data_IF_419539710733
#
_entry.id   IF_419539710733
#
_cell.length_a   1.000
_cell.length_b   1.000
_cell.length_c   1.000
_cell.angle_alpha   90.00
_cell.angle_beta   90.00
_cell.angle_gamma   90.00
#
_symmetry.space_group_name_H-M   'P 1'
#
loop_
_entity.id
_entity.type
_entity.pdbx_description
1 polymer ?
#
# COMPACT_ATOMS: atom_id res chain seq x y z
N UNK A 1 33.69 -8.79 8.89
CA UNK A 1 32.64 -8.67 7.52
C UNK A 1 31.16 -9.03 7.96
N UNK A 2 30.96 -9.28 8.78
CA UNK A 2 29.55 -9.82 9.43
C UNK A 2 29.03 -8.73 9.80
N UNK A 3 29.40 -7.28 9.96
CA UNK A 3 28.63 -6.05 10.12
C UNK A 3 27.94 -5.57 9.12
N UNK A 4 28.62 -5.72 7.93
CA UNK A 4 28.18 -4.74 6.57
C UNK A 4 27.22 -5.55 5.94
N UNK A 5 26.90 -6.95 6.20
CA UNK A 5 25.76 -7.83 6.08
C UNK A 5 23.99 -7.74 6.60
N UNK A 6 24.50 -7.33 8.21
CA UNK A 6 23.13 -7.19 8.42
C UNK A 6 22.89 -5.78 8.36
N UNK A 7 23.75 -4.74 7.89
CA UNK A 7 23.07 -3.20 7.22
C UNK A 7 22.38 -3.76 6.26
N UNK A 8 23.12 -4.48 4.98
CA UNK A 8 22.27 -4.61 3.61
C UNK A 8 21.04 -5.23 3.82
N UNK A 9 20.79 -6.00 5.02
CA UNK A 9 19.62 -6.46 5.35
C UNK A 9 18.32 -6.00 5.66
N UNK A 10 18.61 -4.68 6.72
CA UNK A 10 17.84 -4.36 7.19
C UNK A 10 17.26 -2.79 6.07
N UNK A 11 18.20 -2.43 5.34
CA UNK A 11 17.70 -1.52 4.05
C UNK A 11 17.35 -2.41 3.11
N UNK A 12 17.25 -3.95 2.53
CA UNK A 12 16.66 -4.37 1.68
C UNK A 12 15.21 -4.64 2.25
N UNK A 13 15.32 -4.73 3.74
CA UNK A 13 13.57 -5.23 4.36
C UNK A 13 12.45 -3.93 3.80
N UNK A 14 13.49 -2.64 4.13
CA UNK A 14 12.76 -1.78 3.71
C UNK A 14 11.66 -1.02 2.69
N UNK A 15 13.06 -1.42 1.73
CA UNK A 15 12.40 -1.29 0.02
C UNK A 15 11.22 -1.78 -0.39
N UNK A 16 11.01 -3.61 0.25
CA UNK A 16 9.99 -3.89 -0.53
C UNK A 16 8.99 -3.53 0.38
N UNK A 17 8.46 -3.16 1.42
CA UNK A 17 7.64 -2.49 2.17
C UNK A 17 7.10 -1.49 1.05
N UNK A 18 7.99 -0.56 0.17
CA UNK A 18 7.67 0.72 -0.17
C UNK A 18 6.68 0.86 -1.09
N UNK A 19 6.24 -0.29 -1.71
CA UNK A 19 4.83 -0.43 -2.64
C UNK A 19 3.77 -1.27 -2.02
N UNK A 20 4.19 -1.95 -0.48
CA UNK A 20 3.75 -2.56 0.00
C UNK A 20 3.68 -1.73 1.72
N UNK A 21 4.04 -1.18 1.61
CA UNK A 21 4.45 -0.33 3.19
C UNK A 21 3.34 1.39 3.19
N UNK A 22 3.14 1.32 2.26
CA UNK A 22 2.25 2.45 2.37
C UNK A 22 1.20 2.51 3.44
N UNK A 23 1.52 0.87 4.31
CA UNK A 23 0.32 0.58 4.71
C UNK A 23 0.79 -0.36 6.41
N UNK A 24 2.15 -1.18 5.71
CA UNK A 24 2.91 -1.48 6.96
C UNK A 24 3.30 -0.63 7.73
N UNK A 25 3.22 -0.33 9.00
CA UNK A 25 3.49 0.33 10.38
C UNK A 25 4.46 1.21 9.84
N UNK A 26 4.20 2.16 10.34
CA UNK A 26 5.63 3.15 10.49
C UNK A 26 6.20 2.21 11.70
N UNK A 27 6.97 1.47 11.70
CA UNK A 27 7.62 0.32 12.73
C UNK A 27 7.83 1.40 13.38
N UNK A 28 8.18 1.79 14.39
CA UNK A 28 9.10 2.36 15.63
C UNK A 28 10.44 1.66 15.41
N UNK A 29 10.98 2.62 14.06
CA UNK A 29 12.57 2.84 13.97
C UNK A 29 13.01 2.66 15.18
N UNK A 30 14.28 1.70 15.44
CA UNK A 30 15.00 2.20 16.30
C UNK A 30 15.01 3.34 16.79
N UNK A 31 15.22 3.87 18.03
CA UNK A 31 14.92 5.68 18.41
C UNK A 31 16.67 5.95 18.17
N UNK A 32 17.03 6.01 16.66
CA UNK A 32 18.58 6.82 16.46
C UNK A 32 17.75 8.31 17.50
N UNK A 33 18.85 8.37 18.50
CA UNK A 33 18.55 9.60 18.83
C UNK A 33 18.54 11.28 17.77
N UNK A 34 17.98 11.52 16.97
CA UNK A 34 18.08 12.62 16.15
C UNK A 34 19.28 13.74 16.75
N UNK A 35 19.92 14.37 15.98
CA UNK A 35 20.41 15.46 16.25
C UNK A 35 19.35 16.78 17.12
N UNK A 36 19.92 17.57 17.77
CA UNK A 36 18.77 18.43 18.55
C UNK A 36 18.17 19.29 18.04
N UNK A 37 18.55 20.26 16.40
CA UNK A 37 18.30 21.13 15.81
C UNK A 37 16.23 19.88 14.99
N UNK A 38 16.48 18.90 14.73
CA UNK A 38 15.42 18.27 13.90
C UNK A 38 14.93 17.16 14.79
N UNK A 39 14.34 17.19 16.08
CA UNK A 39 13.55 16.19 17.20
C UNK A 39 12.19 16.53 16.76
N UNK A 40 11.25 17.40 16.24
CA UNK A 40 10.21 17.69 15.86
C UNK A 40 9.82 17.21 14.26
N UNK A 41 10.66 17.05 13.53
CA UNK A 41 10.08 17.06 11.63
C UNK A 41 11.35 15.49 11.60
N UNK A 42 10.51 14.95 11.13
CA UNK A 42 11.00 13.12 10.60
C UNK A 42 10.55 12.87 9.11
N UNK A 43 11.33 13.30 8.33
CA UNK A 43 11.03 12.92 6.96
C UNK A 43 11.43 11.70 6.62
N UNK A 44 10.25 10.93 6.64
CA UNK A 44 9.92 9.30 6.49
C UNK A 44 10.23 8.66 4.97
N UNK A 45 9.71 9.29 3.98
CA UNK A 45 10.27 9.26 2.47
C UNK A 45 10.50 10.65 1.60
N UNK A 46 10.98 11.06 0.95
CA UNK A 46 11.45 11.49 -0.82
C UNK A 46 11.81 10.47 -1.40
N UNK A 47 10.78 10.67 -2.14
CA UNK A 47 11.13 10.06 -3.54
C UNK A 47 10.18 10.61 -4.87
N UNK A 48 11.41 10.37 -5.86
CA UNK A 48 11.01 10.23 -7.40
C UNK A 48 10.87 9.19 -8.55
N UNK A 49 9.48 8.71 -9.01
CA UNK A 49 9.02 7.83 -9.64
C UNK A 49 9.02 8.17 -10.82
N UNK A 50 9.48 7.24 -11.80
CA UNK A 50 9.12 7.08 -13.25
C UNK A 50 8.69 5.65 -13.97
N UNK A 51 7.47 6.11 -14.73
CA UNK A 51 6.71 4.49 -15.00
C UNK A 51 6.37 4.82 -16.53
N UNK A 52 6.58 3.58 -17.05
CA UNK A 52 6.19 3.40 -18.45
C UNK A 52 4.97 2.25 -18.17
N UNK A 53 3.91 2.61 -18.85
CA UNK A 53 2.63 2.18 -18.67
C UNK A 53 2.12 1.64 -19.77
N UNK A 54 1.52 0.05 -19.96
CA UNK A 54 1.27 -0.52 -21.85
C UNK A 54 0.24 -1.54 -21.16
N UNK A 55 -1.21 -1.33 -21.78
CA UNK A 55 -2.23 -1.90 -21.42
C UNK A 55 -2.92 -2.21 -22.92
N UNK A 56 -3.22 -3.97 -22.52
CA UNK A 56 -3.77 -4.57 -24.33
C UNK A 56 -5.05 -4.57 -23.48
N UNK A 57 -6.11 -4.81 -24.66
CA UNK A 57 -7.76 -4.89 -24.44
C UNK A 57 -7.50 -6.70 -24.54
N UNK A 58 -8.81 -7.12 -24.30
CA UNK A 58 -9.05 -8.86 -25.29
C UNK A 58 -9.28 -8.99 -26.81
N UNK A 59 -9.45 -7.94 -27.69
CA UNK A 59 -8.94 -7.97 -28.97
C UNK A 59 -7.23 -7.54 -29.23
N UNK A 60 -6.99 -8.01 -28.00
CA UNK A 60 -5.29 -7.34 -28.99
C UNK A 60 -4.47 -6.02 -29.12
N UNK A 61 -5.72 -5.15 -28.74
CA UNK A 61 -5.42 -3.74 -29.12
C UNK A 61 -4.66 -2.83 -28.01
N UNK A 62 -3.53 -2.27 -27.98
CA UNK A 62 -2.99 -1.47 -27.07
C UNK A 62 -4.19 -0.34 -26.78
N UNK A 63 -4.38 -0.36 -25.66
CA UNK A 63 -5.88 0.74 -25.09
C UNK A 63 -5.17 1.83 -25.03
N UNK A 64 -3.51 1.44 -23.97
CA UNK A 64 -2.88 2.78 -23.36
C UNK A 64 -1.01 2.47 -23.76
N UNK A 65 -0.48 3.74 -23.35
CA UNK A 65 1.03 3.46 -23.60
C UNK A 65 1.40 4.94 -23.30
N UNK A 66 1.82 5.16 -21.86
CA UNK A 66 2.20 6.17 -21.21
C UNK A 66 3.59 6.12 -20.98
N UNK A 67 4.16 7.50 -20.74
CA UNK A 67 5.19 7.37 -19.54
C UNK A 67 4.89 8.25 -18.54
N UNK A 68 4.93 8.16 -17.42
CA UNK A 68 4.58 9.36 -16.00
C UNK A 68 5.50 9.27 -14.90
N UNK A 69 5.42 9.86 -14.18
CA UNK A 69 6.54 10.43 -13.50
C UNK A 69 5.88 10.68 -11.79
N UNK A 70 6.29 10.46 -10.43
CA UNK A 70 5.38 10.75 -9.75
C UNK A 70 6.74 11.33 -8.35
N UNK A 71 6.81 12.70 -7.81
CA UNK A 71 7.47 12.73 -6.83
C UNK A 71 6.52 12.46 -5.98
N UNK A 72 6.84 12.09 -4.42
CA UNK A 72 6.13 11.86 -3.07
C UNK A 72 7.15 12.02 -2.03
N UNK A 73 6.27 12.81 -0.95
CA UNK A 73 6.85 12.92 0.23
C UNK A 73 5.83 12.24 1.37
N UNK A 74 6.66 11.75 2.54
CA UNK A 74 5.79 11.47 3.58
C UNK A 74 6.64 12.21 4.77
N UNK A 75 6.28 12.83 5.76
CA UNK A 75 6.65 13.72 6.57
C UNK A 75 5.90 13.16 8.19
N UNK A 76 6.41 13.51 9.30
CA UNK A 76 6.02 13.67 10.72
C UNK A 76 6.34 14.88 10.97
N UNK A 77 5.46 15.45 11.98
CA UNK A 77 5.77 16.28 12.77
C UNK A 77 5.73 15.83 14.19
N UNK A 78 6.34 15.67 15.17
CA UNK A 78 7.05 15.23 16.40
C UNK A 78 6.78 16.14 17.75
N UNK A 79 5.47 16.12 18.21
CA UNK A 79 5.42 16.98 19.66
C UNK A 79 5.91 16.23 20.68
N UNK A 80 6.51 15.15 20.77
CA UNK A 80 7.26 14.74 22.17
C UNK A 80 8.52 14.13 21.56
N UNK A 81 9.75 13.58 22.76
CA UNK A 81 10.73 12.79 22.44
C UNK A 81 10.34 11.46 22.16
N UNK A 82 9.51 10.89 22.64
CA UNK A 82 9.05 9.60 22.63
C UNK A 82 8.09 9.39 21.36
N UNK A 83 7.63 10.03 20.85
CA UNK A 83 7.16 10.25 19.07
C UNK A 83 5.79 9.49 19.43
N UNK A 84 5.29 10.22 20.79
CA UNK A 84 4.09 9.76 21.01
C UNK A 84 2.66 10.16 20.14
N UNK A 85 2.98 11.68 19.53
CA UNK A 85 1.87 12.80 19.40
C UNK A 85 2.42 13.14 18.50
N UNK A 86 1.66 13.19 17.00
CA UNK A 86 2.21 13.60 16.25
C UNK A 86 1.57 13.97 15.02
N UNK A 87 1.95 15.05 13.93
CA UNK A 87 0.65 15.51 12.87
C UNK A 87 1.70 14.15 11.90
N UNK A 88 1.14 13.49 10.76
CA UNK A 88 1.28 12.95 9.45
C UNK A 88 0.77 12.88 8.41
N UNK A 89 1.89 13.32 7.57
CA UNK A 89 1.54 13.62 6.15
C UNK A 89 1.74 13.34 5.11
N UNK A 90 0.97 13.24 4.19
CA UNK A 90 1.80 12.43 2.47
C UNK A 90 1.18 13.30 1.51
N UNK A 91 2.08 13.83 0.46
CA UNK A 91 1.87 14.24 -0.19
C UNK A 91 2.56 13.62 -1.85
N UNK A 92 1.96 13.78 -2.58
CA UNK A 92 2.12 13.29 -4.35
C UNK A 92 1.51 14.16 -5.19
N UNK A 93 2.20 14.00 -5.94
CA UNK A 93 1.67 14.68 -7.57
C UNK A 93 0.59 13.63 -8.16
N UNK A 94 0.13 13.78 -9.15
CA UNK A 94 -1.23 13.35 -9.83
C UNK A 94 -2.53 13.76 -9.17
N UNK A 95 -3.38 13.77 -10.20
CA UNK A 95 -4.98 14.28 -10.88
C UNK A 95 -5.97 13.17 -9.80
N UNK A 96 -5.45 12.01 -9.59
CA UNK A 96 -6.72 11.21 -9.05
C UNK A 96 -5.83 9.99 -8.13
N UNK A 97 -6.45 10.05 -7.12
CA UNK A 97 -6.21 8.17 -6.50
C UNK A 97 -5.57 7.48 -7.00
N UNK A 98 -6.25 6.95 -7.57
CA UNK A 98 -5.81 5.09 -8.45
C UNK A 98 -4.75 5.82 -9.62
N UNK A 99 -5.02 6.94 -9.76
CA UNK A 99 -3.56 7.20 -11.17
C UNK A 99 -2.38 7.85 -10.60
N UNK A 100 -2.21 8.66 -9.37
CA UNK A 100 -1.52 9.24 -8.66
C UNK A 100 0.02 9.04 -8.97
N UNK A 101 -0.25 9.14 -10.18
CA UNK A 101 0.82 9.85 -11.44
C UNK A 101 0.58 10.69 -12.95
N UNK A 102 1.90 11.33 -13.06
CA UNK A 102 1.31 12.48 -13.95
C UNK A 102 2.16 11.75 -14.97
N UNK A 103 1.38 12.58 -16.36
CA UNK A 103 1.65 11.77 -17.47
C UNK A 103 2.34 13.01 -17.96
N UNK A 104 3.73 12.55 -19.12
CA UNK A 104 4.77 13.61 -19.51
C UNK A 104 3.97 13.78 -20.61
N UNK A 105 2.81 14.15 -21.53
CA UNK A 105 2.15 14.41 -22.31
C UNK A 105 2.07 13.18 -23.91
N UNK A 106 3.25 11.85 -23.25
CA UNK A 106 3.33 10.85 -24.43
C UNK A 106 1.99 10.01 -24.69
N UNK A 107 0.49 10.02 -24.01
CA UNK A 107 -0.03 8.78 -24.01
C UNK A 107 -1.57 9.55 -23.24
N UNK A 108 -2.52 8.21 -23.01
CA UNK A 108 -3.93 8.73 -22.60
C UNK A 108 -3.44 9.45 -21.47
N UNK A 109 -4.73 10.44 -21.44
CA UNK A 109 -4.79 11.44 -19.94
C UNK A 109 -4.02 12.77 -20.58
N UNK A 110 -4.56 13.63 -18.85
CA UNK A 110 -3.71 15.00 -18.99
C UNK A 110 -2.69 14.99 -18.74
N UNK A 111 -1.70 16.12 -18.60
CA UNK A 111 -0.71 16.83 -18.51
C UNK A 111 -1.05 16.79 -16.85
N UNK A 112 -0.88 16.59 -15.70
CA UNK A 112 -0.99 17.24 -14.70
C UNK A 112 0.76 17.27 -13.96
N UNK A 113 0.47 18.40 -13.33
CA UNK A 113 1.98 18.55 -12.01
C UNK A 113 1.10 18.94 -10.74
N UNK A 114 -0.14 19.19 -10.76
CA UNK A 114 -0.46 19.40 -9.41
C UNK A 114 0.09 18.45 -8.22
N UNK A 115 -0.06 19.01 -6.92
CA UNK A 115 0.72 18.09 -5.88
C UNK A 115 0.03 18.09 -4.73
N UNK A 116 -0.61 17.39 -4.39
CA UNK A 116 -1.78 17.11 -3.43
C UNK A 116 -1.67 16.62 -2.03
N UNK A 117 -2.37 16.85 -1.11
CA UNK A 117 -2.07 16.34 0.38
C UNK A 117 -2.68 15.24 0.04
N UNK A 118 -2.73 14.18 0.36
CA UNK A 118 -3.39 12.91 0.05
C UNK A 118 -3.54 12.24 1.19
N UNK A 119 -2.94 12.45 2.29
CA UNK A 119 -3.06 12.08 4.19
C UNK A 119 -2.79 12.68 4.91
N UNK A 120 -3.22 13.64 5.71
CA UNK A 120 -2.99 13.92 6.80
C UNK A 120 -3.94 14.04 7.71
N UNK A 121 -3.35 13.66 8.86
CA UNK A 121 -3.63 13.35 10.23
C UNK A 121 -3.06 13.47 11.50
N UNK A 122 -3.56 13.66 12.86
CA UNK A 122 -3.08 13.25 14.10
C UNK A 122 -3.30 12.19 14.91
N UNK A 123 -1.71 11.64 15.24
CA UNK A 123 -1.80 10.25 16.14
C UNK A 123 -1.43 10.77 17.59
N UNK A 124 -1.94 9.74 18.46
CA UNK A 124 -1.86 9.97 19.55
C UNK A 124 -1.29 8.22 19.81
N UNK A 125 -0.34 8.27 21.16
CA UNK A 125 -0.43 7.11 21.35
C UNK A 125 0.02 6.78 22.94
N UNK A 126 -1.32 7.39 23.73
CA UNK A 126 -0.78 7.66 25.35
C UNK A 126 -0.26 6.99 25.97
N UNK A 127 -1.05 5.60 25.92
CA UNK A 127 0.09 4.50 26.65
C UNK A 127 0.27 3.23 25.54
N UNK A 128 1.25 2.31 25.54
CA UNK A 128 2.12 1.67 24.54
C UNK A 128 0.77 0.58 23.93
N UNK A 129 0.89 0.52 22.67
CA UNK A 129 0.09 -0.43 22.15
C UNK A 129 -1.19 0.07 21.75
N UNK A 130 -2.04 1.20 21.90
CA UNK A 130 -3.31 1.85 22.08
C UNK A 130 -2.70 3.20 21.03
N UNK A 131 -3.19 3.36 20.20
CA UNK A 131 -2.99 4.02 19.02
C UNK A 131 -4.37 4.87 18.42
N UNK A 132 -4.52 6.29 18.60
CA UNK A 132 -5.76 7.02 18.22
C UNK A 132 -5.01 7.83 16.84
N UNK A 133 -5.39 7.81 15.78
CA UNK A 133 -5.74 8.58 14.48
C UNK A 133 -7.05 8.78 13.99
N UNK A 134 -6.69 10.80 14.02
CA UNK A 134 -8.13 11.23 13.32
C UNK A 134 -7.29 12.03 12.02
N UNK A 135 -8.80 11.91 10.76
CA UNK A 135 -8.14 13.17 10.21
C UNK A 135 -7.88 12.33 8.58
N UNK A 136 -7.58 12.38 7.77
CA UNK A 136 -7.20 11.96 5.86
C UNK A 136 -5.94 10.69 6.46
N UNK A 137 -6.38 9.51 6.85
CA UNK A 137 -5.97 8.18 7.15
C UNK A 137 -5.53 7.23 5.78
N UNK A 138 -4.60 6.76 6.01
CA UNK A 138 -4.69 5.37 4.90
C UNK A 138 -5.37 4.70 5.62
N UNK A 139 -5.59 3.13 4.51
CA UNK A 139 -6.63 2.21 4.71
C UNK A 139 -5.73 0.95 5.10
N UNK A 140 -6.50 0.57 6.48
CA UNK A 140 -5.46 -0.43 7.09
C UNK A 140 -6.03 -1.46 6.48
N UNK A 141 -4.99 -2.68 6.12
CA UNK A 141 -5.13 -3.71 5.20
C UNK A 141 -4.81 -4.99 6.51
N UNK A 142 -4.71 -4.70 7.60
CA UNK A 142 -3.60 -6.23 8.21
C UNK A 142 -2.47 -6.58 7.17
N UNK A 143 -3.01 -8.10 7.50
CA UNK A 143 -1.86 -9.17 6.52
C UNK A 143 -2.58 -9.38 5.15
N UNK A 144 -3.58 -8.19 4.84
CA UNK A 144 -3.99 -8.39 3.30
C UNK A 144 -3.19 -7.84 2.24
N UNK A 145 -3.08 -7.89 1.35
CA UNK A 145 -2.18 -7.36 0.09
C UNK A 145 -3.06 -6.25 -0.73
N UNK A 146 -2.53 -5.76 -1.66
CA UNK A 146 -3.35 -4.71 -2.81
C UNK A 146 -4.17 -5.50 -3.33
N UNK A 147 -3.89 -6.88 -3.69
CA UNK A 147 -5.06 -7.77 -4.83
C UNK A 147 -6.33 -8.20 -4.17
N UNK A 148 -6.40 -8.29 -2.89
CA UNK A 148 -8.39 -8.63 -2.12
C UNK A 148 -8.40 -7.22 -1.72
N UNK A 149 -7.51 -6.06 -1.29
CA UNK A 149 -7.91 -4.86 -0.57
C UNK A 149 -8.06 -3.57 -1.48
N UNK A 150 -7.81 -2.62 -0.98
CA UNK A 150 -7.50 -1.23 -1.40
C UNK A 150 -6.58 -0.87 -2.07
N UNK A 151 -6.79 0.01 -2.93
CA UNK A 151 -5.52 0.85 -3.65
C UNK A 151 -4.35 1.53 -2.19
N UNK A 152 -3.08 1.62 -2.30
CA UNK A 152 -2.21 2.14 -1.53
C UNK A 152 -2.64 3.73 -1.55
N UNK A 153 -2.90 4.30 -2.52
CA UNK A 153 -3.41 5.41 -2.07
C UNK A 153 -4.44 6.04 -1.85
N UNK A 154 -5.61 4.96 -1.27
CA UNK A 154 -6.97 5.38 -1.13
C UNK A 154 -6.56 5.66 -0.09
N UNK A 155 -7.58 6.39 1.17
CA UNK A 155 -7.50 7.47 1.98
C UNK A 155 -9.19 7.35 2.67
N UNK A 156 -9.34 7.57 3.68
CA UNK A 156 -10.49 7.70 4.77
C UNK A 156 -10.25 8.98 5.23
N UNK A 157 -11.65 9.91 5.19
CA UNK A 157 -11.17 11.19 6.57
C UNK A 157 -12.24 10.55 7.37
N UNK A 158 -11.60 10.15 8.72
CA UNK A 158 -11.94 9.97 10.03
C UNK A 158 -11.24 9.62 10.71
N UNK A 159 -11.37 8.66 11.68
CA UNK A 159 -10.66 8.25 12.67
C UNK A 159 -10.46 6.84 12.85
N UNK A 160 -9.24 6.08 13.75
CA UNK A 160 -9.38 4.88 13.81
C UNK A 160 -8.95 4.50 15.47
N UNK A 161 -8.95 3.31 15.65
CA UNK A 161 -8.52 3.37 17.16
C UNK A 161 -7.45 2.33 17.15
N UNK A 162 -6.64 1.37 17.12
CA UNK A 162 -5.88 0.71 17.14
C UNK A 162 -4.97 -0.02 18.37
N UNK A 163 -4.92 -1.37 18.65
CA UNK A 163 -4.26 -1.52 19.60
C UNK A 163 -3.37 -2.77 19.56
N UNK A 164 -2.30 -2.73 19.58
CA UNK A 164 -1.15 -3.66 19.47
C UNK A 164 -0.72 -4.23 20.98
N UNK A 165 -1.06 -5.28 21.69
CA UNK A 165 -0.38 -5.77 22.74
C UNK A 165 1.08 -5.91 22.84
N UNK A 166 1.65 -6.33 21.84
CA UNK A 166 3.50 -6.27 21.74
C UNK A 166 3.16 -7.59 21.72
N UNK A 167 2.72 -8.43 22.59
CA UNK A 167 3.35 -9.74 22.90
C UNK A 167 2.11 -10.76 22.43
N UNK A 168 2.39 -11.73 22.45
CA UNK A 168 1.24 -12.78 22.26
C UNK A 168 0.66 -13.48 20.64
N UNK A 169 -0.10 -14.07 21.08
CA UNK A 169 -0.74 -14.31 19.75
C UNK A 169 -1.37 -13.12 18.51
N UNK A 170 -1.91 -12.32 19.46
CA UNK A 170 -2.82 -11.22 18.61
C UNK A 170 -1.73 -9.95 18.23
N UNK A 171 -1.76 -9.54 17.16
CA UNK A 171 -0.90 -8.56 16.74
C UNK A 171 -1.42 -7.52 16.44
N UNK A 172 -2.63 -7.25 16.15
CA UNK A 172 -3.63 -6.09 16.50
C UNK A 172 -5.24 -6.04 16.09
N UNK A 173 -6.04 -5.36 16.99
CA UNK A 173 -6.88 -5.12 16.45
C UNK A 173 -7.13 -3.61 16.04
N UNK A 174 -7.67 -3.46 15.08
CA UNK A 174 -7.98 -2.06 14.70
C UNK A 174 -9.36 -1.72 14.32
N UNK A 175 -10.21 -0.61 14.49
CA UNK A 175 -11.36 -0.58 14.49
C UNK A 175 -11.00 0.94 13.49
N UNK A 176 -11.85 1.55 12.67
CA UNK A 176 -11.95 2.84 11.35
C UNK A 176 -13.71 3.24 11.44
N UNK A 177 -13.55 4.52 11.15
CA UNK A 177 -14.61 5.17 11.16
C UNK A 177 -14.72 6.57 9.97
N UNK A 178 -15.47 6.50 9.13
CA UNK A 178 -14.98 7.79 8.41
C UNK A 178 -15.41 7.75 7.11
N UNK A 179 -15.50 8.60 6.20
CA UNK A 179 -16.17 9.04 5.25
C UNK A 179 -15.05 8.16 4.22
N UNK A 180 -15.38 7.90 3.32
CA UNK A 180 -14.95 7.70 2.04
C UNK A 180 -15.60 8.27 1.36
N UNK A 181 -14.35 8.66 0.29
CA UNK A 181 -14.71 9.83 -0.60
C UNK A 181 -14.66 9.20 -2.26
N UNK A 182 -15.07 10.16 -3.16
CA UNK A 182 -14.66 10.14 -4.56
C UNK A 182 -13.28 10.16 -4.48
N UNK A 183 -12.78 8.85 -4.99
CA UNK A 183 -11.14 8.20 -5.52
C UNK A 183 -10.49 8.81 -6.64
N UNK A 184 -11.76 10.23 -6.74
CA UNK A 184 -10.72 11.06 -8.54
C UNK A 184 -10.54 12.12 -7.45
N UNK A 185 -10.37 12.62 -6.33
CA UNK A 185 -10.40 13.67 -5.14
C UNK A 185 -9.22 13.40 -4.99
N UNK A 186 -7.90 14.09 -5.00
CA UNK A 186 -6.73 13.24 -4.27
C UNK A 186 -6.46 14.01 -3.06
N UNK A 187 -6.86 15.36 -2.93
CA UNK A 187 -6.69 16.50 -2.01
C UNK A 187 -7.78 16.24 -0.90
N UNK A 188 -6.95 16.05 0.47
CA UNK A 188 -7.30 15.89 1.56
C UNK A 188 -8.40 16.95 1.82
N UNK A 189 -7.96 17.86 1.63
CA UNK A 189 -8.49 19.04 1.97
C UNK A 189 -10.13 19.35 1.61
N UNK A 190 -10.30 18.63 0.66
CA UNK A 190 -11.15 19.19 -0.15
C UNK A 190 -12.88 18.07 0.12
N UNK A 191 -12.25 17.20 1.57
CA UNK A 191 -12.92 16.37 2.29
C UNK A 191 -13.19 16.70 3.46
N UNK A 192 -12.24 17.17 4.16
CA UNK A 192 -12.69 17.60 5.73
C UNK A 192 -13.86 18.07 6.15
N UNK A 193 -14.67 18.55 5.12
CA UNK A 193 -16.08 19.03 5.51
C UNK A 193 -17.08 17.92 5.41
N UNK A 194 -16.76 17.04 4.94
CA UNK A 194 -17.49 15.73 4.77
C UNK A 194 -17.28 14.25 6.31
N UNK A 195 -16.47 14.79 6.77
CA UNK A 195 -16.37 14.19 8.13
C UNK A 195 -17.25 13.57 8.40
N UNK A 196 -18.67 14.23 8.55
CA UNK A 196 -20.10 13.27 9.22
C UNK A 196 -20.51 12.93 8.10
N UNK A 197 -20.32 12.37 7.05
CA UNK A 197 -20.78 11.65 6.20
C UNK A 197 -20.58 10.61 6.31
N UNK A 198 -20.50 9.37 7.34
CA UNK A 198 -20.61 8.21 7.31
C UNK A 198 -20.86 7.57 6.27
N UNK A 199 -20.05 6.78 5.93
CA UNK A 199 -20.16 5.62 4.82
C UNK A 199 -19.20 4.41 4.62
N UNK A 200 -18.17 4.98 6.26
CA UNK A 200 -17.16 3.72 5.93
C UNK A 200 -16.89 3.31 7.17
N UNK A 201 -16.73 2.04 7.66
CA UNK A 201 -16.30 0.90 8.90
C UNK A 201 -15.71 -0.11 8.41
N UNK A 202 -14.49 0.03 9.10
CA UNK A 202 -13.56 -1.61 9.42
C UNK A 202 -13.25 -2.01 10.55
N UNK A 203 -13.59 -3.32 10.70
CA UNK A 203 -12.95 -4.08 11.91
C UNK A 203 -11.74 -5.06 11.64
N UNK A 204 -10.89 -4.93 12.16
CA UNK A 204 -9.64 -5.49 11.68
C UNK A 204 -9.14 -6.64 12.80
N UNK A 205 -8.88 -7.61 12.84
CA UNK A 205 -8.18 -8.27 13.53
C UNK A 205 -6.85 -8.83 13.02
N UNK A 206 -5.64 -8.85 13.34
CA UNK A 206 -4.28 -9.33 12.66
C UNK A 206 -3.85 -10.87 14.08
N UNK A 207 -3.33 -11.60 13.81
CA UNK A 207 -3.15 -12.57 15.04
C UNK A 207 -1.82 -13.44 14.19
N UNK A 208 -0.87 -13.84 15.34
CA UNK A 208 0.18 -14.30 14.76
C UNK A 208 -0.30 -16.61 15.09
N UNK A 209 -0.03 -17.03 14.38
CA UNK A 209 -0.33 -18.74 14.55
C UNK A 209 0.56 -19.34 14.49
N UNK A 210 1.59 -19.41 15.65
CA UNK A 210 3.03 -20.01 15.97
C UNK A 210 3.84 -18.91 15.21
N UNK A 211 5.53 -19.22 15.03
CA UNK A 211 6.08 -18.53 14.54
C UNK A 211 6.61 -17.96 13.26
N UNK A 212 5.79 -18.57 11.97
CA UNK A 212 5.85 -18.67 10.70
C UNK A 212 5.10 -17.97 9.94
N UNK A 213 3.23 -17.79 10.69
CA UNK A 213 2.39 -17.63 10.08
C UNK A 213 1.50 -16.27 10.74
N UNK A 214 1.52 -15.32 9.76
CA UNK A 214 0.55 -14.00 9.88
C UNK A 214 -1.10 -14.22 9.60
N UNK A 215 -1.87 -14.07 10.51
CA UNK A 215 -2.96 -13.74 9.70
C UNK A 215 -3.93 -12.82 9.96
N UNK A 216 -4.80 -12.14 9.13
CA UNK A 216 -5.99 -11.37 9.52
C UNK A 216 -7.05 -12.12 9.11
N UNK A 217 -7.77 -11.14 9.82
CA UNK A 217 -9.75 -10.45 9.20
C UNK A 217 -10.22 -9.81 9.46
N UNK A 218 -10.91 -8.95 8.40
CA UNK A 218 -10.98 -7.18 7.90
C UNK A 218 -12.37 -7.79 8.02
N UNK A 219 -13.36 -7.24 8.36
CA UNK A 219 -14.85 -6.93 7.85
C UNK A 219 -14.71 -5.24 7.50
N UNK A 220 -15.51 -4.63 6.29
CA UNK A 220 -15.56 -3.74 6.33
C UNK A 220 -16.94 -3.46 5.41
N UNK A 221 -17.45 -1.98 6.06
CA UNK A 221 -18.65 -1.35 5.28
C UNK A 221 -17.94 -0.64 4.77
N UNK A 222 -18.76 0.12 3.51
CA UNK A 222 -18.42 0.75 2.65
C UNK A 222 -19.54 0.94 1.62
N UNK A 223 -19.98 2.23 1.36
CA UNK A 223 -21.17 2.54 0.81
C UNK A 223 -22.55 1.75 0.51
N UNK A 224 -22.92 1.06 1.42
CA UNK A 224 -23.95 0.35 1.34
C UNK A 224 -23.14 -1.10 1.09
N UNK A 225 -22.18 -1.37 1.02
CA UNK A 225 -21.54 -2.73 0.77
C UNK A 225 -20.62 -3.44 1.84
N UNK A 226 -20.94 -4.51 2.38
CA UNK A 226 -20.49 -5.26 3.39
C UNK A 226 -19.22 -6.45 2.75
N UNK A 227 -18.28 -6.46 3.23
CA UNK A 227 -16.96 -7.17 2.47
C UNK A 227 -16.68 -7.75 3.81
N UNK A 228 -16.26 -8.94 3.96
CA UNK A 228 -15.34 -9.80 4.55
C UNK A 228 -14.05 -10.30 3.94
N UNK A 229 -12.71 -10.07 4.53
CA UNK A 229 -11.65 -10.46 3.92
C UNK A 229 -11.21 -11.34 4.57
N UNK A 230 -10.12 -12.09 4.39
CA UNK A 230 -9.47 -12.97 5.46
C UNK A 230 -7.68 -13.06 4.33
N UNK A 231 -6.62 -13.05 5.29
CA UNK A 231 -5.38 -13.25 4.46
C UNK A 231 -4.78 -13.85 5.28
N UNK A 232 -3.73 -15.32 5.02
CA UNK A 232 -2.64 -15.71 5.25
C UNK A 232 -1.74 -15.47 4.93
N UNK A 233 -0.27 -15.07 5.91
CA UNK A 233 1.23 -14.88 5.53
C UNK A 233 1.57 -16.18 6.18
N UNK A 234 2.28 -17.13 4.93
CA UNK A 234 3.54 -18.20 5.51
C UNK A 234 4.40 -17.81 5.30
N UNK A 235 5.56 -17.29 6.23
CA UNK A 235 7.14 -17.31 6.08
C UNK A 235 7.58 -18.82 5.85
N UNK A 236 8.23 -19.09 4.58
CA UNK A 236 8.90 -20.14 4.18
C UNK A 236 10.10 -20.62 5.11
N UNK A 237 10.52 -22.12 4.85
CA UNK A 237 11.81 -22.41 5.54
C UNK A 237 13.18 -21.50 5.27
N UNK A 238 13.97 -21.13 6.02
CA UNK A 238 15.44 -20.72 4.83
C UNK A 238 15.70 -21.55 4.14
N UNK A 239 15.38 -23.29 4.46
CA UNK A 239 16.07 -24.02 3.39
C UNK A 239 15.63 -24.24 2.04
N UNK A 240 14.55 -23.34 1.60
CA UNK A 240 14.22 -22.93 0.08
C UNK A 240 15.01 -21.94 -0.38
N UNK A 241 16.03 -21.06 0.38
CA UNK A 241 16.84 -20.33 -0.26
C UNK A 241 16.34 -19.50 -0.90
N UNK A 242 15.31 -19.50 -2.04
CA UNK A 242 14.71 -18.61 -3.04
C UNK A 242 13.56 -18.15 -2.73
N UNK A 243 12.49 -18.92 -2.44
CA UNK A 243 11.25 -18.72 -1.79
C UNK A 243 11.05 -18.58 -0.21
N UNK A 244 10.89 -17.03 -0.27
CA UNK A 244 10.69 -16.38 1.56
C UNK A 244 9.08 -16.50 1.92
N UNK A 245 8.29 -16.30 1.39
CA UNK A 245 6.56 -16.11 1.71
C UNK A 245 5.96 -17.49 0.90
N UNK A 246 4.83 -17.91 1.29
CA UNK A 246 3.66 -17.52 0.24
C UNK A 246 2.58 -16.92 1.43
N UNK A 247 1.56 -16.64 0.31
CA UNK A 247 0.22 -15.42 0.49
C UNK A 247 -1.05 -16.44 -0.02
N UNK A 248 -1.87 -16.17 0.86
CA UNK A 248 -3.02 -16.97 0.45
C UNK A 248 -4.35 -15.59 1.37
N UNK A 249 -4.88 -15.45 0.31
CA UNK A 249 -5.98 -13.98 0.51
C UNK A 249 -7.02 -14.38 -0.19
N UNK A 250 -8.37 -14.12 0.50
CA UNK A 250 -9.54 -14.48 -0.01
C UNK A 250 -11.03 -13.13 0.40
N UNK A 251 -11.52 -12.90 -0.42
CA UNK A 251 -12.85 -11.91 0.05
C UNK A 251 -14.38 -13.00 -0.23
N UNK A 252 -14.93 -11.90 0.28
CA UNK A 252 -16.51 -12.05 0.30
C UNK A 252 -17.39 -10.99 0.30
N UNK A 253 -18.24 -10.65 -0.38
CA UNK A 253 -19.35 -9.56 -0.15
C UNK A 253 -20.71 -10.38 1.42
N UNK A 254 -20.76 -9.91 2.14
CA UNK A 254 -21.93 -10.66 2.94
C UNK A 254 -23.15 -10.00 2.48
N UNK A 255 -23.26 -8.98 2.32
CA UNK A 255 -24.74 -8.48 1.56
C UNK A 255 -25.05 -7.71 0.19
N UNK A 256 -25.94 -8.00 -0.17
CA UNK A 256 -26.42 -7.78 -2.12
C UNK A 256 -25.94 -8.66 -2.60
N UNK A 257 -25.22 -8.38 -3.59
CA UNK A 257 -25.01 -9.09 -4.68
C UNK A 257 -23.77 -9.73 -4.80
N UNK A 258 -23.55 -11.17 -4.93
CA UNK A 258 -22.67 -11.97 -4.30
C UNK A 258 -21.56 -11.49 -5.04
N UNK A 259 -20.16 -11.45 -4.49
CA UNK A 259 -18.95 -10.92 -5.39
C UNK A 259 -17.86 -11.70 -3.80
N UNK A 260 -17.19 -12.27 -4.70
CA UNK A 260 -16.34 -12.85 -3.92
C UNK A 260 -15.02 -12.86 -5.07
N UNK A 261 -13.76 -13.39 -4.30
CA UNK A 261 -12.45 -13.21 -4.72
C UNK A 261 -11.29 -14.53 -4.32
N UNK A 262 -9.89 -14.52 -4.73
CA UNK A 262 -9.01 -14.85 -4.28
C UNK A 262 -7.64 -14.29 -4.43
N UNK A 263 -6.58 -14.31 -3.33
CA UNK A 263 -5.26 -14.27 -4.24
C UNK A 263 -4.22 -15.73 -3.63
N UNK A 264 -3.83 -16.52 -4.36
CA UNK A 264 -2.23 -17.19 -4.06
C UNK A 264 -1.65 -16.73 -4.23
N UNK A 265 -0.56 -16.09 -3.73
CA UNK A 265 1.10 -16.08 -4.27
C UNK A 265 1.69 -16.29 -3.53
N UNK A 266 3.40 -16.57 -4.15
CA UNK A 266 4.51 -16.28 -3.61
C UNK A 266 5.84 -15.77 -3.62
N UNK A 267 6.18 -15.07 -2.76
CA UNK A 267 7.58 -14.34 -2.73
C UNK A 267 9.39 -15.20 -2.87
N UNK A 268 9.61 -14.06 -3.59
CA UNK A 268 11.01 -14.64 -3.86
C UNK A 268 12.50 -13.78 -3.47
N UNK A 269 13.32 -14.27 -3.01
CA UNK A 269 14.21 -13.08 -3.32
C UNK A 269 15.59 -13.80 -3.60
N UNK A 270 16.23 -13.60 -4.48
CA UNK A 270 17.85 -13.73 -4.70
C UNK A 270 18.76 -12.72 -4.77
N UNK A 271 19.67 -12.61 -3.73
CA UNK A 271 20.51 -11.68 -3.83
C UNK A 271 19.85 -9.83 -3.97
N UNK A 272 19.82 -8.94 -4.97
CA UNK A 272 19.33 -8.08 -5.03
C UNK A 272 18.21 -7.79 -6.04
N UNK A 273 17.71 -9.29 -6.55
CA UNK A 273 16.43 -9.39 -6.66
C UNK A 273 15.15 -10.12 -5.94
N UNK A 274 14.06 -9.61 -6.12
CA UNK A 274 12.97 -9.99 -5.02
C UNK A 274 11.79 -10.18 -6.05
N UNK A 275 11.32 -11.19 -6.02
CA UNK A 275 9.72 -11.17 -7.45
C UNK A 275 8.34 -11.79 -6.44
N UNK A 276 7.48 -11.20 -7.15
CA UNK A 276 6.20 -12.09 -6.29
C UNK A 276 5.61 -12.44 -7.24
N UNK A 277 5.18 -13.51 -7.51
CA UNK A 277 3.97 -13.97 -8.36
C UNK A 277 2.99 -14.93 -8.33
N UNK A 278 2.30 -15.00 -8.33
CA UNK A 278 0.57 -15.06 -7.86
C UNK A 278 -0.64 -15.47 -9.21
N UNK A 279 -1.48 -16.24 -8.58
CA UNK A 279 -2.95 -16.25 -9.05
C UNK A 279 -4.11 -15.18 -8.54
N UNK A 280 -4.47 -14.44 -9.14
CA UNK A 280 -5.98 -14.04 -8.31
C UNK A 280 -7.20 -14.25 -9.22
N UNK A 281 -8.17 -14.50 -8.55
CA UNK A 281 -9.80 -14.05 -9.04
C UNK A 281 -10.19 -12.85 -8.42
N UNK A 282 -10.85 -11.92 -9.06
CA UNK A 282 -11.28 -10.39 -8.77
C UNK A 282 -12.87 -10.76 -9.45
N UNK A 283 -13.84 -10.94 -8.75
CA UNK A 283 -15.24 -10.96 -9.52
C UNK A 283 -15.91 -9.76 -9.99
N UNK A 284 -16.76 -9.54 -10.75
CA UNK A 284 -17.24 -8.04 -11.26
C UNK A 284 -17.47 -7.37 -10.23
N UNK A 285 -18.67 -7.64 -9.27
CA UNK A 285 -19.10 -6.71 -8.66
C UNK A 285 -18.49 -6.98 -7.17
N UNK A 286 -17.02 -7.60 -6.96
CA UNK A 286 -16.46 -6.67 -5.85
C UNK A 286 -16.33 -5.43 -6.07
N UNK A 287 -15.73 -4.83 -6.66
CA UNK A 287 -15.15 -3.43 -6.50
C UNK A 287 -16.37 -2.56 -7.22
N UNK A 288 -16.44 -1.46 -6.45
CA UNK A 288 -17.59 -0.19 -7.53
C UNK A 288 -16.43 0.77 -8.49
N UNK A 289 -17.21 0.99 -9.19
CA UNK A 289 -16.25 1.64 -9.77
C UNK A 289 -16.22 3.31 -9.17
N UNK A 290 -16.61 3.13 -7.78
CA UNK A 290 -16.65 4.22 -6.61
C UNK A 290 -15.75 4.29 -5.82
N UNK A 291 -15.50 2.89 -5.91
CA UNK A 291 -14.57 2.41 -4.48
C UNK A 291 -12.79 2.51 -4.85
N UNK A 292 -12.00 2.71 -3.62
CA UNK A 292 -10.79 2.67 -4.09
C UNK A 292 -10.36 1.42 -4.19
N UNK A 293 -10.96 0.51 -5.06
CA UNK A 293 -10.39 -0.95 -4.89
C UNK A 293 -9.39 -1.05 -6.30
N UNK A 294 -8.47 -1.80 -6.67
CA UNK A 294 -6.95 -1.60 -7.35
C UNK A 294 -7.41 -2.34 -8.66
N UNK A 295 -8.92 -1.86 -9.46
CA UNK A 295 -9.28 -2.43 -10.56
C UNK A 295 -8.47 -1.92 -11.78
N UNK A 296 -7.81 -0.79 -11.34
CA UNK A 296 -6.99 -0.10 -12.41
C UNK A 296 -5.33 -1.11 -12.56
N UNK A 297 -5.26 -1.90 -11.17
CA UNK A 297 -4.17 -2.68 -11.48
C UNK A 297 -4.27 -4.05 -11.95
N UNK A 298 -4.85 -4.20 -10.82
CA UNK A 298 -5.46 -6.21 -11.05
C UNK A 298 -6.64 -6.33 -11.99
N UNK A 299 -7.63 -5.31 -11.84
CA UNK A 299 -9.06 -5.44 -13.25
C UNK A 299 -10.10 -7.36 -12.65
N UNK A 300 -11.22 -7.09 -12.79
CA UNK A 300 -11.54 -8.53 -12.82
C UNK A 300 -11.22 -9.67 -13.30
N UNK A 301 -12.12 -10.90 -12.81
CA UNK A 301 -11.45 -12.10 -13.25
C UNK A 301 -10.31 -12.77 -12.89
N UNK A 302 -9.84 -13.72 -13.77
CA UNK A 302 -8.69 -14.98 -13.04
C UNK A 302 -7.42 -14.21 -13.93
N UNK A 303 -6.81 -13.63 -13.20
CA UNK A 303 -5.44 -13.52 -13.46
C UNK A 303 -3.99 -14.11 -13.11
N UNK A 304 -3.12 -14.39 -13.75
CA UNK A 304 -2.02 -14.39 -13.35
C UNK A 304 -0.87 -13.40 -13.26
N UNK A 305 -0.35 -12.88 -12.55
CA UNK A 305 0.49 -11.34 -12.05
C UNK A 305 2.05 -11.92 -11.32
N UNK A 306 2.75 -11.11 -12.28
CA UNK A 306 3.96 -11.35 -11.24
C UNK A 306 5.19 -9.65 -11.19
N UNK A 307 5.52 -9.54 -9.90
CA UNK A 307 5.87 -8.49 -9.73
C UNK A 307 7.69 -8.79 -9.39
N UNK A 308 8.46 -7.88 -10.55
CA UNK A 308 10.07 -8.29 -10.68
C UNK A 308 10.83 -7.03 -10.11
N UNK A 309 11.56 -6.68 -8.68
CA UNK A 309 12.12 -5.45 -8.13
C UNK A 309 13.79 -6.23 -8.72
N UNK A 310 14.64 -5.28 -9.40
CA UNK A 310 15.71 -5.31 -8.62
C UNK A 310 16.41 -4.21 -8.19
N UNK A 311 16.79 -4.16 -6.75
CA UNK A 311 17.85 -2.58 -5.90
C UNK A 311 19.44 -2.94 -6.61
N UNK A 312 19.29 -1.72 -7.80
CA UNK A 312 20.48 -1.51 -8.96
C UNK A 312 21.70 -0.61 -7.51
N UNK A 313 20.75 0.59 -6.99
CA UNK A 313 21.37 0.87 -6.10
C UNK A 313 20.43 1.04 -4.57
N UNK A 314 21.20 1.34 -3.40
CA UNK A 314 20.29 1.54 -2.22
C UNK A 314 19.62 2.43 -2.22
N UNK A 315 19.86 3.66 -2.98
CA UNK A 315 18.81 4.32 -3.59
C UNK A 315 17.84 4.23 -4.74
N UNK A 316 17.93 3.62 -5.44
CA UNK A 316 17.46 3.07 -6.88
C UNK A 316 17.30 2.23 -7.16
N UNK A 317 15.66 1.70 -7.43
CA UNK A 317 15.31 0.36 -7.94
C UNK A 317 14.37 0.46 -8.84
N UNK A 318 14.75 -1.05 -10.12
CA UNK A 318 13.35 -1.01 -11.14
C UNK A 318 12.56 -2.07 -11.01
N UNK A 319 11.71 -1.63 -11.14
CA UNK A 319 10.72 -2.87 -10.84
C UNK A 319 9.67 -2.73 -12.43
N UNK A 320 9.63 -4.36 -12.69
CA UNK A 320 8.74 -5.23 -13.87
C UNK A 320 7.18 -5.46 -13.19
N UNK A 321 6.00 -4.88 -13.58
CA UNK A 321 5.00 -5.27 -13.24
C UNK A 321 4.69 -6.21 -14.65
N UNK A 322 3.79 -7.06 -14.27
CA UNK A 322 3.23 -8.07 -15.39
C UNK A 322 1.54 -8.38 -14.98
N UNK A 323 0.56 -8.55 -15.47
CA UNK A 323 -0.42 -9.35 -15.66
C UNK A 323 -1.29 -9.42 -16.75
N UNK A 324 -1.96 -10.60 -16.60
CA UNK A 324 -2.92 -11.01 -17.85
C UNK A 324 -4.14 -12.33 -17.37
N UNK A 325 -4.75 -11.64 -17.67
CA UNK A 325 -6.33 -12.46 -17.49
C UNK A 325 -6.06 -13.71 -18.70
N UNK A 326 -6.46 -14.94 -17.78
CA UNK A 326 -6.11 -15.99 -18.54
C UNK A 326 -7.49 -16.71 -18.43
N UNK A 327 -8.48 -16.21 -17.46
CA UNK A 327 -9.82 -16.68 -17.29
C UNK A 327 -10.89 -15.82 -17.27
N UNK A 328 -12.32 -15.84 -17.76
CA UNK A 328 -13.02 -14.67 -17.33
C UNK A 328 -14.45 -14.97 -17.89
N UNK A 329 -15.48 -15.19 -17.21
CA UNK A 329 -16.93 -15.27 -17.55
C UNK A 329 -17.60 -14.01 -18.42
N UNK A 330 -16.68 -13.36 -18.58
CA UNK A 330 -16.80 -11.69 -19.01
C UNK A 330 -16.08 -10.81 -19.77
N UNK A 331 -16.18 -10.37 -20.57
CA UNK A 331 -15.47 -9.47 -21.60
C UNK A 331 -14.42 -8.69 -20.20
N UNK A 332 -13.12 -8.29 -20.56
CA UNK A 332 -12.09 -7.26 -19.31
C UNK A 332 -11.73 -6.29 -20.69
N UNK A 333 -11.59 -5.42 -19.44
CA UNK A 333 -11.28 -4.37 -20.14
C UNK A 333 -9.33 -4.38 -20.79
N UNK A 334 -8.87 -4.64 -19.40
CA UNK A 334 -7.24 -4.94 -19.39
C UNK A 334 -7.16 -6.05 -19.48
N UNK A 335 -6.72 -7.13 -20.94
CA UNK A 335 -6.44 -8.50 -21.00
C UNK A 335 -5.39 -8.39 -20.52
N UNK A 336 -4.01 -7.52 -20.89
CA UNK A 336 -2.77 -7.52 -20.27
C UNK A 336 -2.60 -6.04 -19.91
N UNK A 337 -1.57 -5.86 -18.82
CA UNK A 337 -0.89 -5.14 -18.53
C UNK A 337 0.59 -5.42 -18.14
N UNK A 338 1.28 -4.40 -18.52
CA UNK A 338 3.04 -4.04 -18.66
C UNK A 338 3.58 -2.82 -17.88
N UNK A 339 3.72 -3.22 -16.66
CA UNK A 339 4.48 -1.39 -16.10
C UNK A 339 5.73 -1.75 -15.90
N UNK A 340 6.90 -1.01 -16.53
CA UNK A 340 8.05 -0.46 -15.38
C UNK A 340 8.51 0.57 -15.00
N UNK A 341 8.88 0.23 -13.94
CA UNK A 341 8.84 1.34 -12.53
C UNK A 341 10.21 1.39 -12.05
N UNK A 342 10.76 3.24 -12.37
CA UNK A 342 12.13 3.01 -12.10
C UNK A 342 11.77 3.93 -10.38
N UNK A 343 12.20 3.47 -9.57
CA UNK A 343 11.96 4.68 -8.02
C UNK A 343 13.25 4.87 -7.81
N UNK A 344 13.54 6.29 -7.38
CA UNK A 344 14.39 6.91 -6.61
C UNK A 344 14.16 7.57 -5.48
N UNK A 345 14.97 6.76 -4.05
CA UNK A 345 14.78 7.34 -2.87
C UNK A 345 15.48 7.59 -1.64
N UNK A 346 15.77 8.68 -2.15
CA UNK A 346 17.12 9.60 -1.34
C UNK A 346 17.42 9.45 0.74
N UNK A 347 16.02 8.91 0.94
CA UNK A 347 15.42 9.45 1.56
C UNK A 347 16.48 9.31 3.37
N UNK A 348 17.02 7.48 2.88
CA UNK A 348 17.89 6.82 4.31
C UNK A 348 19.13 7.79 3.88
N UNK A 349 20.12 7.96 2.64
CA UNK A 349 21.11 8.69 2.15
C UNK A 349 20.89 10.27 2.57
N UNK A 350 20.17 11.01 2.54
CA UNK A 350 19.98 12.72 2.78
C UNK A 350 20.35 12.72 4.51
N UNK A 351 19.54 11.22 5.11
CA UNK A 351 19.55 11.55 6.38
C UNK A 351 20.58 10.72 7.06
N UNK A 352 21.59 10.28 6.39
CA UNK A 352 23.11 10.16 6.82
C UNK A 352 23.80 10.99 6.82
N UNK A 353 23.54 11.91 5.68
CA UNK A 353 24.36 13.15 5.30
C UNK A 353 23.88 14.20 6.52
N UNK A 354 23.01 13.64 6.90
CA UNK A 354 22.30 14.91 7.87
C UNK A 354 21.53 16.13 7.52
N UNK A 355 20.92 15.88 6.00
CA UNK A 355 20.00 16.82 5.62
C UNK A 355 18.84 17.40 6.66
N UNK A 356 18.54 16.06 6.94
CA UNK A 356 17.27 16.01 7.85
C UNK A 356 16.83 14.61 8.91
#
# INVERSE_FOLDING_TARGET
MIRRTVAVLGLVLGFNASLALAQSRPDAAPVVTPPPIRRWLDVQQLSLGGRFRWFENSSGRVISSTLQWQPQIRARFLFDQAAKYSINGFASSGASFPSSWNNTGGGIGTVSAVFNVKQLFVQAEPVKGLEFQAGGLHINRGELGEHVAYDNDAFIEGERVTFRPGEGWLRQVAVTTGYFGDYREPNVFKRFDRMDDWNYGQALVAFSMGTRTLASVDYTYENGRDILRQGINFRLPESLRVLTQARFEAYQRVSGVDGKGFNASADMRWKRLAATAGVMSVDRFYGSTEGPFNGDRYETGMRFYSIWTVTVLPELTVQAFHTQAFATDFPVNIQKRFDIVIAFNPTASLKRAGIF
#
